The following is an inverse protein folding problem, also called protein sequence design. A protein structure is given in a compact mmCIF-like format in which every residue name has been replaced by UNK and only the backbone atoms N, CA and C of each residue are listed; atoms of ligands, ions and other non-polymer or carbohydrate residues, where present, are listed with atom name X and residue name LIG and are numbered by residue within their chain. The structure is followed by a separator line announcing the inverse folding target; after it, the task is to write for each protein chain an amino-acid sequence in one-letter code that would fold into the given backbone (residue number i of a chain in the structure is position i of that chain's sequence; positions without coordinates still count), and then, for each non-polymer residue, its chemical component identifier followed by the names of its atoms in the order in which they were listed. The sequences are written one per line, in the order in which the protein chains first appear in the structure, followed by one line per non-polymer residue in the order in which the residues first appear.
data_IF_999614496171
#
_entry.id   IF_999614496171
#
_cell.length_a   1.000
_cell.length_b   1.000
_cell.length_c   1.000
_cell.angle_alpha   90.00
_cell.angle_beta   90.00
_cell.angle_gamma   90.00
#
_symmetry.space_group_name_H-M   'P 1'
#
loop_
_entity.id
_entity.type
_entity.pdbx_description
1 polymer ?
#
# COMPACT_ATOMS: atom_id res chain seq x y z
N UNK A 1 8.56 9.82 -20.24
CA UNK A 1 7.75 10.36 -18.62
C UNK A 1 6.35 9.45 -18.92
N UNK A 2 6.22 9.46 -17.95
CA UNK A 2 4.94 8.55 -18.38
C UNK A 2 3.79 9.06 -17.46
N UNK A 3 2.89 9.43 -17.99
CA UNK A 3 1.43 10.50 -17.32
C UNK A 3 0.44 9.54 -16.55
N UNK A 4 0.88 9.98 -14.95
CA UNK A 4 -0.23 9.65 -13.91
C UNK A 4 -1.13 10.52 -13.64
N UNK A 5 -2.65 9.77 -13.70
CA UNK A 5 -3.67 10.60 -13.51
C UNK A 5 -4.29 9.99 -12.22
N UNK A 6 -4.44 8.70 -11.89
CA UNK A 6 -4.85 8.13 -10.29
C UNK A 6 -3.80 6.99 -9.93
N UNK A 7 -3.07 6.72 -8.92
CA UNK A 7 -2.60 6.25 -8.15
C UNK A 7 -3.85 4.87 -8.63
N UNK A 8 -3.26 3.86 -8.68
CA UNK A 8 -3.27 2.37 -8.12
C UNK A 8 -2.40 1.63 -8.31
N UNK A 9 -2.29 0.84 -7.17
CA UNK A 9 -0.98 -0.31 -6.88
C UNK A 9 -1.60 -1.03 -6.48
N UNK A 10 -2.33 -2.51 -6.89
CA UNK A 10 -3.11 -3.44 -6.04
C UNK A 10 -2.10 -4.64 -6.33
N UNK A 11 -2.35 -6.05 -5.23
CA UNK A 11 -1.82 -7.00 -5.02
C UNK A 11 -2.67 -8.20 -4.68
N UNK A 12 -2.75 -9.50 -4.78
CA UNK A 12 -3.33 -10.55 -4.36
C UNK A 12 -2.57 -11.57 -3.87
N UNK A 13 -2.51 -11.86 -2.61
CA UNK A 13 -1.80 -12.80 -2.45
C UNK A 13 -2.44 -14.51 -1.66
N UNK A 14 -1.74 -15.47 -2.47
CA UNK A 14 -2.51 -16.82 -1.26
C UNK A 14 -1.78 -16.77 0.19
N UNK A 15 -2.45 -16.51 1.00
CA UNK A 15 -1.95 -16.98 2.19
C UNK A 15 -1.52 -18.42 2.89
N UNK A 16 -2.02 -19.20 2.05
CA UNK A 16 -1.59 -20.73 2.11
C UNK A 16 0.03 -20.94 2.04
N UNK A 17 0.70 -19.96 1.73
CA UNK A 17 2.24 -20.22 1.38
C UNK A 17 3.29 -18.93 2.52
N UNK A 18 2.35 -18.96 3.79
CA UNK A 18 2.58 -18.27 4.69
C UNK A 18 2.68 -19.58 6.35
N UNK A 19 3.49 -18.88 7.50
CA UNK A 19 3.38 -19.81 8.39
C UNK A 19 1.79 -19.49 9.25
N UNK A 20 1.38 -20.62 9.38
CA UNK A 20 -0.14 -20.22 9.68
C UNK A 20 0.21 -19.88 11.93
N UNK A 21 -0.75 -19.06 12.19
CA UNK A 21 -0.49 -18.86 13.14
C UNK A 21 0.59 -17.49 13.48
N UNK A 22 0.91 -17.20 12.53
CA UNK A 22 1.80 -15.90 12.72
C UNK A 22 1.24 -14.12 12.23
N UNK A 23 1.11 -13.64 12.64
CA UNK A 23 0.65 -12.73 12.80
C UNK A 23 1.74 -12.20 11.27
N UNK A 24 1.15 -11.31 10.38
CA UNK A 24 2.02 -10.88 9.33
C UNK A 24 1.36 -9.13 9.13
N UNK A 25 2.26 -8.46 8.43
CA UNK A 25 1.78 -7.31 7.67
C UNK A 25 1.87 -6.94 6.65
N UNK A 26 1.47 -6.22 5.75
CA UNK A 26 1.40 -5.65 4.38
C UNK A 26 2.14 -4.61 4.27
N UNK A 27 2.82 -4.62 3.91
CA UNK A 27 3.75 -2.66 3.46
C UNK A 27 4.10 -2.23 2.23
N UNK A 28 3.40 -1.04 1.12
CA UNK A 28 4.16 -0.49 0.49
C UNK A 28 5.51 0.37 0.54
N UNK A 29 6.57 0.06 -0.27
CA UNK A 29 7.83 0.46 0.07
C UNK A 29 7.45 1.41 -0.98
N UNK A 30 7.94 2.61 -1.05
CA UNK A 30 7.29 4.12 -1.85
C UNK A 30 8.43 5.12 -1.68
N UNK A 31 8.74 5.95 -2.79
CA UNK A 31 9.68 7.15 -2.22
C UNK A 31 9.09 8.60 -3.46
N UNK A 32 8.94 9.18 -2.61
CA UNK A 32 8.90 10.28 -3.52
C UNK A 32 10.03 11.68 -3.19
N UNK A 33 9.96 11.52 -5.00
CA UNK A 33 11.23 12.76 -5.07
C UNK A 33 10.83 13.92 -4.69
N UNK A 34 11.96 14.91 -5.71
CA UNK A 34 11.64 16.59 -5.21
C UNK A 34 11.18 16.98 -6.44
N UNK A 35 10.79 16.41 -7.58
CA UNK A 35 9.88 16.60 -8.77
C UNK A 35 8.73 16.09 -8.51
N UNK A 36 8.26 16.14 -7.31
CA UNK A 36 6.92 15.50 -7.07
C UNK A 36 6.25 16.63 -6.96
N UNK A 37 4.85 16.18 -7.72
CA UNK A 37 3.64 18.02 -8.19
C UNK A 37 2.40 17.23 -7.75
N UNK A 38 2.07 18.05 -7.25
CA UNK A 38 0.43 17.84 -7.11
C UNK A 38 -0.21 16.29 -6.42
N UNK A 39 0.29 16.18 -5.50
CA UNK A 39 -0.47 14.99 -4.42
C UNK A 39 -0.74 15.70 -3.13
N UNK A 40 -2.11 16.82 -3.16
CA UNK A 40 -2.58 17.61 -2.33
C UNK A 40 -3.46 16.74 -1.71
N UNK A 41 -4.15 15.60 -2.26
CA UNK A 41 -5.05 15.32 -1.80
C UNK A 41 -5.08 13.98 -1.55
N UNK A 42 -5.66 13.17 -0.06
CA UNK A 42 -5.07 12.16 0.80
C UNK A 42 -4.79 10.63 -0.23
N UNK A 43 -3.94 10.20 -0.14
CA UNK A 43 -4.08 8.94 -0.87
C UNK A 43 -4.43 7.95 0.38
N UNK A 44 -4.90 6.18 0.05
CA UNK A 44 -5.16 4.96 0.96
C UNK A 44 -4.42 4.39 0.70
N UNK A 45 -3.74 3.75 1.56
CA UNK A 45 -3.32 2.32 2.09
C UNK A 45 -4.71 1.32 2.48
N UNK A 46 -4.98 0.22 2.02
CA UNK A 46 -6.02 -0.68 2.15
C UNK A 46 -5.52 -1.99 2.46
N UNK A 47 -6.13 -2.89 2.87
CA UNK A 47 -5.63 -4.26 2.83
C UNK A 47 -6.86 -4.96 3.27
N UNK A 48 -7.76 -5.78 2.69
CA UNK A 48 -9.17 -6.19 2.46
C UNK A 48 -8.23 -7.77 3.12
N UNK A 49 -8.91 -8.48 3.86
CA UNK A 49 -8.82 -9.89 4.54
C UNK A 49 -10.18 -10.69 4.81
N UNK A 50 -10.28 -12.00 4.30
CA UNK A 50 -11.53 -12.41 3.89
C UNK A 50 -12.16 -12.56 5.51
N UNK A 51 -13.42 -12.66 5.83
CA UNK A 51 -14.00 -12.97 7.02
C UNK A 51 -13.41 -11.44 7.85
N UNK A 52 -12.67 -10.44 7.25
CA UNK A 52 -12.57 -9.46 8.87
C UNK A 52 -12.58 -8.05 8.20
N UNK A 53 -12.52 -7.41 8.97
CA UNK A 53 -12.99 -6.00 8.80
C UNK A 53 -11.70 -5.28 7.95
N UNK A 54 -12.12 -4.53 7.23
CA UNK A 54 -11.70 -3.62 5.96
C UNK A 54 -10.87 -3.00 6.90
N UNK A 55 -9.09 -2.76 6.65
CA UNK A 55 -8.58 -1.87 7.02
C UNK A 55 -7.80 -0.84 6.09
N UNK A 56 -7.84 0.40 6.36
CA UNK A 56 -8.22 1.46 5.53
C UNK A 56 -7.00 2.84 6.51
N UNK A 57 -6.03 2.97 5.66
CA UNK A 57 -5.57 4.24 6.28
C UNK A 57 -5.31 5.24 5.40
N UNK A 58 -5.95 6.39 5.49
CA UNK A 58 -5.81 7.66 4.40
C UNK A 58 -4.37 8.26 5.12
N UNK A 59 -3.46 8.49 4.37
CA UNK A 59 -2.30 9.79 4.04
C UNK A 59 -1.83 10.58 3.45
N UNK A 60 -1.03 11.36 3.18
CA UNK A 60 -0.66 12.61 2.22
C UNK A 60 0.74 12.36 1.87
N UNK A 61 1.11 12.27 0.89
CA UNK A 61 2.80 12.14 0.18
C UNK A 61 3.08 13.47 0.98
N UNK A 62 2.51 14.53 0.70
CA UNK A 62 3.39 15.71 1.01
C UNK A 62 4.28 15.81 2.51
N UNK A 63 3.22 14.79 3.22
CA UNK A 63 4.19 14.60 4.17
C UNK A 63 5.63 13.79 4.72
N UNK A 64 5.95 13.13 3.34
CA UNK A 64 6.77 11.76 3.51
C UNK A 64 8.00 12.92 3.53
N UNK A 65 8.95 12.18 3.75
CA UNK A 65 10.57 12.21 3.68
C UNK A 65 10.63 12.10 2.07
N UNK A 66 11.39 13.37 1.90
CA UNK A 66 11.56 13.38 0.24
C UNK A 66 13.03 12.53 -0.17
N UNK A 67 13.01 11.95 -1.37
CA UNK A 67 14.23 11.53 -1.42
C UNK A 67 14.43 10.12 -0.75
N UNK A 68 13.69 9.42 0.27
CA UNK A 68 13.95 8.52 0.88
C UNK A 68 12.92 7.29 0.89
N UNK A 69 13.07 5.79 0.92
CA UNK A 69 12.30 4.87 0.49
C UNK A 69 11.87 4.70 2.02
N UNK A 70 10.17 4.75 1.71
CA UNK A 70 9.08 4.78 3.28
C UNK A 70 8.32 3.74 3.35
N UNK A 71 8.52 2.75 4.51
CA UNK A 71 6.99 1.92 4.44
C UNK A 71 6.31 1.98 4.86
N UNK A 72 4.37 2.36 3.54
CA UNK A 72 3.45 2.54 4.33
C UNK A 72 2.23 1.48 4.69
N UNK A 73 2.23 1.05 5.37
CA UNK A 73 1.51 0.11 6.60
C UNK A 73 0.02 0.10 5.79
N UNK A 74 -0.30 -1.01 4.90
CA UNK A 74 -1.66 -1.27 4.35
C UNK A 74 -2.74 -2.08 5.43
N UNK A 75 -2.10 -2.67 6.26
CA UNK A 75 -3.10 -3.33 8.19
C UNK A 75 -1.89 -4.65 7.98
N UNK A 76 -2.61 -5.29 9.06
CA UNK A 76 -1.91 -6.77 9.37
C UNK A 76 -3.37 -7.64 9.80
N UNK A 77 -2.59 -9.04 9.19
CA UNK A 77 -3.57 -10.34 9.90
C UNK A 77 -2.93 -11.10 10.40
N UNK A 78 -3.37 -12.40 11.04
CA UNK A 78 -3.22 -13.45 11.27
C UNK A 78 -3.23 -14.56 10.02
N UNK A 79 -2.00 -14.96 9.64
CA UNK A 79 -2.29 -16.29 9.05
C UNK A 79 -3.28 -17.39 9.36
N UNK A 80 -4.17 -18.32 8.82
CA UNK A 80 -4.97 -18.89 9.35
C UNK A 80 -5.37 -19.80 7.88
N UNK A 81 -5.37 -21.02 8.02
CA UNK A 81 -5.63 -22.32 7.44
C UNK A 81 -6.61 -22.30 5.96
N UNK A 82 -8.01 -21.57 6.92
CA UNK A 82 -9.17 -21.20 5.82
C UNK A 82 -9.32 -20.18 5.19
N UNK A 83 -8.47 -18.86 5.44
CA UNK A 83 -8.34 -17.85 5.05
C UNK A 83 -7.23 -17.99 3.73
N UNK A 84 -7.61 -17.91 2.29
CA UNK A 84 -7.09 -18.43 1.14
C UNK A 84 -6.17 -17.24 0.19
N UNK A 85 -7.19 -15.89 0.56
CA UNK A 85 -6.05 -14.77 -0.57
C UNK A 85 -6.75 -13.64 0.46
N UNK A 86 -5.94 -12.63 0.49
CA UNK A 86 -5.75 -11.10 1.04
C UNK A 86 -5.75 -10.41 -0.32
N UNK A 87 -6.22 -9.29 -0.82
CA UNK A 87 -6.01 -7.74 -1.62
C UNK A 87 -5.25 -6.86 -0.84
N UNK A 88 -4.59 -6.06 -1.32
CA UNK A 88 -4.01 -4.75 -1.02
C UNK A 88 -3.98 -3.76 -1.92
N UNK A 89 -4.17 -2.67 -1.31
CA UNK A 89 -4.50 -1.93 -1.94
C UNK A 89 -3.54 -0.27 -1.84
N UNK A 90 -2.89 0.29 -2.46
CA UNK A 90 -2.79 1.44 -2.30
C UNK A 90 -3.27 2.51 -3.84
N UNK A 91 -3.61 3.26 -3.14
CA UNK A 91 -4.44 3.96 -4.34
C UNK A 91 -5.07 5.55 -4.23
N UNK A 92 -5.29 6.53 -4.81
CA UNK A 92 -5.68 8.10 -4.97
C UNK A 92 -6.53 7.92 -6.07
N UNK A 93 -7.77 8.39 -6.01
CA UNK A 93 -8.75 8.28 -6.90
C UNK A 93 -9.61 9.90 -6.74
N UNK A 94 -9.02 10.78 -7.52
CA UNK A 94 -9.43 11.97 -7.59
C UNK A 94 -8.08 12.66 -8.42
N UNK A 95 -8.24 12.54 -9.65
CA UNK A 95 -7.26 14.35 -10.12
C UNK A 95 -7.54 14.19 -11.60
N UNK A 96 -7.93 15.06 -12.03
CA UNK A 96 -7.81 15.62 -13.22
C UNK A 96 -6.38 16.43 -13.60
N UNK A 97 -5.47 16.08 -13.05
CA UNK A 97 -4.35 16.67 -12.48
C UNK A 97 -3.19 15.78 -12.72
N UNK A 98 -2.37 15.86 -13.22
CA UNK A 98 -0.89 15.20 -13.55
C UNK A 98 0.06 15.12 -12.25
N UNK A 99 0.04 13.71 -11.47
CA UNK A 99 1.04 13.74 -10.76
C UNK A 99 2.57 13.26 -11.13
N UNK A 100 3.49 13.80 -10.68
CA UNK A 100 4.69 13.29 -10.93
C UNK A 100 5.78 13.16 -9.69
N UNK A 101 7.07 12.22 -10.17
CA UNK A 101 7.72 12.66 -8.69
C UNK A 101 7.06 11.02 -7.34
N UNK A 102 6.79 10.08 -7.28
CA UNK A 102 6.31 8.86 -6.88
C UNK A 102 6.98 7.81 -7.50
N UNK A 103 7.44 7.22 -6.70
CA UNK A 103 8.67 5.82 -7.04
C UNK A 103 7.67 4.59 -6.50
N UNK A 104 7.51 3.31 -6.63
CA UNK A 104 7.16 2.57 -5.60
C UNK A 104 8.01 1.14 -6.62
N UNK A 105 8.35 0.94 -5.13
CA UNK A 105 9.09 -0.49 -5.36
C UNK A 105 8.56 -1.35 -5.44
N UNK A 106 7.38 -1.92 -4.29
CA UNK A 106 6.29 -3.18 -4.61
C UNK A 106 5.91 -2.88 -3.21
N UNK A 107 5.37 -3.69 -3.02
CA UNK A 107 4.61 -4.55 -1.45
C UNK A 107 5.48 -5.71 -0.81
N UNK A 108 5.87 -5.67 0.39
CA UNK A 108 6.40 -6.43 1.02
C UNK A 108 5.05 -7.99 2.25
N UNK A 109 5.13 -8.20 2.47
CA UNK A 109 4.13 -9.11 2.99
C UNK A 109 5.67 -9.78 4.01
N UNK A 110 5.44 -9.31 5.78
CA UNK A 110 6.74 -9.66 6.60
C UNK A 110 6.16 -10.58 7.74
N UNK A 111 6.04 -10.99 8.36
CA UNK A 111 5.74 -11.19 9.94
C UNK A 111 6.20 -10.84 11.08
N UNK A 112 5.55 -9.52 11.21
CA UNK A 112 5.34 -8.75 12.88
C UNK A 112 5.94 -9.63 14.02
N UNK A 113 7.23 -9.05 14.28
CA UNK A 113 7.78 -9.32 15.77
C UNK A 113 6.75 -9.07 17.01
#
# INVERSE_FOLDING_TARGET
MKRCYYLEVCGKFDTKELIYGTRYEVVFVVRVEDTMTRWNNPATAQLMVPDNSLQEREFQFIDLIKNEWIEIQAGVFDAQPHKEKIAFFLYQHQSNIRMTGLLVKGAIIRPVE
#
